data_IF_459858827747
#
_entry.id   IF_459858827747
#
_cell.length_a   1.000
_cell.length_b   1.000
_cell.length_c   1.000
_cell.angle_alpha   90.00
_cell.angle_beta   90.00
_cell.angle_gamma   90.00
#
_symmetry.space_group_name_H-M   'P 1'
#
loop_
_entity.id
_entity.type
_entity.pdbx_description
1 polymer ?
#
# COMPACT_ATOMS: atom_id res chain seq x y z
N UNK A 1 6.11 -4.19 24.44
CA UNK A 1 6.23 -2.94 23.06
C UNK A 1 5.44 -1.55 24.27
N UNK A 2 6.73 -0.44 23.92
CA UNK A 2 6.51 0.67 24.35
C UNK A 2 5.00 1.33 23.38
N UNK A 3 3.85 2.06 23.99
CA UNK A 3 3.20 2.68 22.92
C UNK A 3 3.44 3.64 22.65
N UNK A 4 3.98 3.81 21.20
CA UNK A 4 4.70 5.69 20.82
C UNK A 4 3.28 6.59 20.93
N UNK A 5 3.49 7.49 21.46
CA UNK A 5 2.96 8.70 21.64
C UNK A 5 1.92 9.28 20.17
N UNK A 6 0.82 9.93 20.55
CA UNK A 6 0.11 10.59 19.28
C UNK A 6 0.95 12.05 18.67
N UNK A 7 2.14 11.88 19.46
CA UNK A 7 3.08 13.51 18.94
C UNK A 7 4.32 12.71 17.87
N UNK A 8 4.97 11.41 18.13
CA UNK A 8 5.75 10.85 17.70
C UNK A 8 4.97 10.17 16.47
N UNK A 9 3.38 9.82 16.27
CA UNK A 9 2.89 9.05 15.25
C UNK A 9 2.87 10.56 13.85
N UNK A 10 2.93 11.28 14.48
CA UNK A 10 2.21 12.76 13.59
C UNK A 10 3.56 12.78 13.27
N UNK A 11 4.52 13.11 14.33
CA UNK A 11 6.12 13.43 13.32
C UNK A 11 6.34 12.48 12.45
N UNK A 12 6.15 11.06 12.84
CA UNK A 12 6.70 10.15 11.84
C UNK A 12 5.87 9.91 10.81
N UNK A 13 4.61 10.36 10.59
CA UNK A 13 3.84 10.35 9.82
C UNK A 13 4.29 11.41 8.64
N UNK A 14 4.53 13.00 8.86
CA UNK A 14 5.27 14.12 8.56
C UNK A 14 6.43 13.60 8.16
N UNK A 15 7.38 13.01 8.74
CA UNK A 15 8.41 12.33 7.52
C UNK A 15 8.47 11.31 6.99
N UNK A 16 7.64 10.48 6.72
CA UNK A 16 7.31 9.26 5.77
C UNK A 16 6.64 9.91 4.76
N UNK A 17 5.58 11.17 4.97
CA UNK A 17 5.02 11.89 3.71
C UNK A 17 6.02 12.35 3.50
N UNK A 18 6.82 13.32 3.24
CA UNK A 18 7.60 14.09 2.75
C UNK A 18 8.83 13.37 1.93
N UNK A 19 9.19 12.57 2.72
CA UNK A 19 10.29 11.56 1.80
C UNK A 19 9.33 10.64 1.09
N UNK A 20 8.32 9.91 0.76
CA UNK A 20 7.65 9.99 -0.18
C UNK A 20 7.63 10.87 -1.35
N UNK A 21 7.00 12.35 -0.86
CA UNK A 21 6.56 12.95 -1.59
C UNK A 21 8.07 13.81 -2.77
N UNK A 22 8.94 13.33 -2.11
CA UNK A 22 10.65 14.12 -2.51
C UNK A 22 10.65 12.65 -3.75
N UNK A 23 10.29 11.77 -3.45
CA UNK A 23 10.88 10.39 -4.81
C UNK A 23 9.57 9.96 -4.59
N UNK A 24 8.70 10.53 -5.48
CA UNK A 24 7.28 10.14 -5.65
C UNK A 24 6.99 8.93 -6.69
N UNK A 25 8.19 8.58 -7.40
CA UNK A 25 8.02 7.59 -8.25
C UNK A 25 8.58 6.37 -7.66
N UNK A 26 8.56 6.35 -6.73
CA UNK A 26 8.69 5.21 -5.74
C UNK A 26 7.18 4.44 -5.40
N UNK A 27 6.19 5.12 -5.54
CA UNK A 27 5.00 4.82 -5.48
C UNK A 27 3.92 5.19 -6.78
N UNK A 28 4.52 6.45 -7.33
CA UNK A 28 3.36 7.01 -8.87
C UNK A 28 4.52 7.00 -9.80
N UNK A 29 3.73 6.73 -10.89
CA UNK A 29 2.92 5.85 -11.10
C UNK A 29 3.06 4.10 -10.85
N UNK A 30 2.15 3.26 -10.52
CA UNK A 30 2.22 2.07 -10.41
C UNK A 30 3.65 1.51 -10.71
N UNK A 31 4.80 1.83 -9.25
CA UNK A 31 5.95 1.07 -9.86
C UNK A 31 5.64 -0.64 -10.28
N UNK A 32 6.58 -0.90 -11.49
CA UNK A 32 6.83 -2.25 -11.81
C UNK A 32 7.44 -3.06 -11.12
N UNK A 33 6.77 -4.22 -10.52
CA UNK A 33 7.15 -4.83 -9.65
C UNK A 33 6.59 -6.51 -10.40
N UNK A 34 7.14 -7.62 -9.86
CA UNK A 34 6.68 -8.89 -10.08
C UNK A 34 5.65 -9.36 -9.19
N UNK A 35 4.03 -9.45 -9.99
CA UNK A 35 2.86 -9.82 -10.11
C UNK A 35 2.95 -11.18 -8.80
N UNK A 36 3.67 -11.93 -9.09
CA UNK A 36 3.72 -13.16 -7.96
C UNK A 36 4.09 -12.78 -6.86
N UNK A 37 5.32 -11.62 -6.72
CA UNK A 37 5.40 -11.53 -5.39
C UNK A 37 4.09 -10.65 -4.64
N UNK A 38 3.58 -9.73 -5.07
CA UNK A 38 2.40 -8.78 -5.08
C UNK A 38 1.41 -9.74 -4.56
N UNK A 39 0.80 -10.56 -5.27
CA UNK A 39 -0.02 -11.49 -5.10
C UNK A 39 0.32 -12.70 -3.85
N UNK A 40 1.38 -12.57 -3.48
CA UNK A 40 2.11 -13.32 -2.18
C UNK A 40 1.69 -12.50 -0.43
N UNK A 41 2.30 -11.12 -1.22
CA UNK A 41 2.04 -10.31 -0.10
C UNK A 41 0.56 -9.45 0.11
N UNK A 42 -0.29 -9.58 -0.69
CA UNK A 42 -1.44 -8.81 -0.69
C UNK A 42 -1.99 -9.65 -0.13
N UNK A 43 -1.49 -10.93 0.41
CA UNK A 43 -2.45 -12.17 1.16
C UNK A 43 -3.61 -11.70 2.13
N UNK A 44 -4.88 -11.43 1.73
CA UNK A 44 -5.99 -12.18 2.25
C UNK A 44 -6.02 -13.94 1.42
N UNK A 45 -5.10 -14.02 0.65
CA UNK A 45 -5.52 -15.68 -0.08
C UNK A 45 -4.66 -16.19 0.47
N UNK A 46 -4.01 -15.89 1.47
CA UNK A 46 -2.78 -17.37 2.73
C UNK A 46 -3.86 -17.18 3.89
N UNK A 47 -4.67 -16.56 4.31
CA UNK A 47 -5.09 -16.58 6.04
C UNK A 47 -6.34 -17.25 5.92
N UNK A 48 -6.99 -17.89 7.00
CA UNK A 48 -7.51 -18.75 7.25
C UNK A 48 -9.16 -18.28 7.19
N UNK A 49 -9.48 -17.06 7.52
CA UNK A 49 -9.98 -16.01 7.49
C UNK A 49 -9.90 -14.66 7.00
N UNK A 50 -10.13 -14.16 5.86
CA UNK A 50 -9.76 -12.83 5.36
C UNK A 50 -10.81 -12.17 5.45
N UNK A 51 -10.70 -10.91 6.16
CA UNK A 51 -11.74 -9.67 6.10
C UNK A 51 -12.41 -8.99 5.18
N UNK A 52 -11.39 -8.93 3.75
CA UNK A 52 -11.69 -9.04 2.67
C UNK A 52 -11.03 -9.58 1.67
N UNK A 53 -12.34 -10.47 0.68
CA UNK A 53 -11.69 -11.60 -0.41
C UNK A 53 -11.25 -10.83 -1.51
N UNK A 54 -11.05 -9.24 -1.42
CA UNK A 54 -10.62 -8.62 -2.61
C UNK A 54 -9.76 -7.93 -2.33
N UNK A 55 -8.56 -7.22 -3.24
CA UNK A 55 -7.25 -6.38 -3.40
C UNK A 55 -8.38 -5.05 -4.01
N UNK A 56 -8.08 -4.14 -3.36
CA UNK A 56 -8.18 -2.60 -4.15
C UNK A 56 -7.13 -1.82 -4.33
N UNK A 57 -7.26 -0.94 -5.39
CA UNK A 57 -6.00 0.38 -5.94
C UNK A 57 -5.52 0.52 -4.45
N UNK A 58 -5.98 1.17 -3.76
CA UNK A 58 -5.72 2.08 -2.42
C UNK A 58 -4.95 1.01 -1.60
N UNK A 59 -5.27 -0.78 -1.48
CA UNK A 59 -4.73 -1.45 -0.89
C UNK A 59 -3.43 -1.85 -1.58
N UNK A 60 -3.01 -1.98 -3.01
CA UNK A 60 -1.91 -1.67 -3.83
C UNK A 60 -0.62 -0.81 -3.04
N UNK A 61 -1.28 0.69 -3.26
CA UNK A 61 -0.62 1.34 -2.74
C UNK A 61 -0.38 1.84 -1.26
N UNK A 62 -0.89 0.88 -0.72
CA UNK A 62 -0.68 0.64 0.72
C UNK A 62 0.50 -0.02 1.30
N UNK A 63 0.89 -1.19 0.17
CA UNK A 63 1.94 -2.40 0.11
C UNK A 63 2.78 -1.25 -0.16
N UNK A 64 2.87 0.04 -1.62
CA UNK A 64 4.33 0.57 -2.25
C UNK A 64 4.51 1.27 -1.04
N UNK A 65 3.84 1.78 -0.35
CA UNK A 65 4.43 2.90 0.80
C UNK A 65 4.25 2.12 2.33
N UNK A 66 4.43 0.18 2.38
CA UNK A 66 4.72 0.01 3.35
C UNK A 66 6.27 -0.46 2.86
N UNK A 67 6.63 -0.68 1.80
CA UNK A 67 8.10 -1.30 1.21
C UNK A 67 8.96 -0.08 1.28
N UNK A 68 8.33 1.06 0.71
CA UNK A 68 9.44 2.33 0.63
C UNK A 68 9.78 2.40 2.05
N UNK A 69 8.59 2.53 3.35
CA UNK A 69 9.31 2.23 4.68
C UNK A 69 9.59 1.73 5.41
N UNK A 70 10.03 0.29 4.75
CA UNK A 70 10.14 -0.88 5.86
C UNK A 70 11.14 -0.71 6.25
N UNK A 71 12.59 0.22 5.64
CA UNK A 71 13.82 0.62 6.81
C UNK A 71 13.90 0.95 7.90
N UNK A 72 12.90 2.04 7.53
CA UNK A 72 12.46 2.98 8.99
C UNK A 72 11.50 2.52 10.40
N UNK A 73 11.27 1.35 10.45
CA UNK A 73 10.52 0.57 11.95
C UNK A 73 9.21 1.43 12.18
N UNK A 74 8.43 2.03 10.76
CA UNK A 74 7.01 2.90 11.20
C UNK A 74 6.26 2.35 11.52
N UNK A 75 5.12 2.74 12.47
CA UNK A 75 4.43 2.53 12.96
C UNK A 75 2.89 2.37 12.05
N UNK A 76 1.99 1.08 12.03
CA UNK A 76 0.94 0.76 11.03
C UNK A 76 0.34 1.96 10.36
N UNK A 77 -0.44 2.50 12.19
CA UNK A 77 -1.22 3.81 11.79
C UNK A 77 -0.31 5.09 10.90
N UNK A 78 0.77 5.10 11.04
CA UNK A 78 1.61 6.29 9.91
C UNK A 78 1.59 5.27 8.77
N UNK A 79 1.55 4.44 8.01
CA UNK A 79 1.66 3.67 6.92
C UNK A 79 0.56 4.04 6.01
N UNK A 80 -0.90 3.79 7.10
CA UNK A 80 -1.97 4.10 6.92
C UNK A 80 -2.58 6.11 6.39
N UNK A 81 -2.11 6.52 7.48
CA UNK A 81 -1.99 7.89 7.56
C UNK A 81 -1.34 8.51 5.69
N UNK A 82 0.25 7.77 5.80
CA UNK A 82 0.88 8.51 4.60
C UNK A 82 -0.16 7.62 3.22
N UNK A 83 -0.24 6.34 3.49
CA UNK A 83 -1.42 6.20 1.95
C UNK A 83 -2.72 6.50 2.09
N UNK A 84 -3.16 7.44 2.57
CA UNK A 84 -4.58 8.53 2.30
C UNK A 84 -4.07 9.25 1.84
N UNK A 85 -3.24 10.02 2.32
CA UNK A 85 -2.73 11.75 1.98
C UNK A 85 -2.32 11.84 0.69
N UNK A 86 -1.49 10.61 0.06
CA UNK A 86 -0.85 10.08 -1.33
C UNK A 86 -2.04 9.64 -2.14
N UNK A 87 -2.75 8.53 -1.68
CA UNK A 87 -4.18 8.49 -2.25
C UNK A 87 -5.51 9.78 -2.99
N UNK A 88 -5.28 10.43 -1.78
CA UNK A 88 -6.24 11.92 -1.82
C UNK A 88 -5.55 13.05 -3.07
N UNK A 89 -4.12 12.69 -3.06
CA UNK A 89 -3.16 13.91 -3.75
C UNK A 89 -3.16 13.32 -5.09
N UNK A 90 -3.36 12.10 -5.35
CA UNK A 90 -3.15 11.14 -7.07
C UNK A 90 -3.93 11.79 -7.45
N UNK A 91 -3.26 12.02 -8.68
CA UNK A 91 -3.96 12.37 -10.16
C UNK A 91 -5.08 11.48 -10.44
N UNK A 92 -5.89 11.46 -11.52
CA UNK A 92 -6.65 10.56 -12.00
C UNK A 92 -5.79 9.33 -12.48
N UNK A 93 -5.03 9.43 -13.35
CA UNK A 93 -3.90 8.45 -14.14
C UNK A 93 -3.22 7.58 -13.15
N UNK A 94 -3.00 8.80 -12.25
CA UNK A 94 -2.04 7.45 -11.26
C UNK A 94 -3.20 6.78 -10.14
N UNK A 95 -4.15 7.34 -10.19
CA UNK A 95 -5.42 6.23 -9.61
C UNK A 95 -6.02 5.42 -10.12
N UNK A 96 -5.34 5.15 -11.70
CA UNK A 96 -6.60 4.30 -12.45
C UNK A 96 -5.57 3.07 -12.88
N UNK A 97 -4.15 3.25 -12.55
CA UNK A 97 -3.65 2.35 -12.92
C UNK A 97 -3.45 1.39 -11.95
N UNK A 98 -3.59 1.56 -10.50
CA UNK A 98 -3.45 1.29 -9.19
C UNK A 98 -4.88 0.58 -9.04
N UNK A 99 -6.45 0.98 -9.45
CA UNK A 99 -7.78 0.38 -10.25
C UNK A 99 -7.14 -0.73 -10.91
N UNK A 100 -6.63 -0.63 -12.09
CA UNK A 100 -6.88 -1.56 -13.00
C UNK A 100 -5.97 -2.50 -12.64
N UNK A 101 -4.51 -2.43 -11.98
CA UNK A 101 -4.25 -3.71 -11.75
C UNK A 101 -4.99 -3.94 -10.50
N UNK A 102 -5.52 -3.43 -9.27
CA UNK A 102 -5.99 -4.26 -8.78
C UNK A 102 -7.65 -5.20 -9.31
N UNK A 103 -8.01 -5.39 -10.14
CA UNK A 103 -9.10 -5.70 -10.91
C UNK A 103 -8.88 -7.26 -11.72
N UNK A 104 -7.32 -6.85 -12.18
CA UNK A 104 -6.23 -8.00 -12.93
C UNK A 104 -5.89 -8.76 -11.31
N UNK A 105 -5.55 -8.46 -10.37
CA UNK A 105 -5.22 -9.40 -9.30
C UNK A 105 -6.32 -10.35 -8.61
N UNK A 106 -7.56 -9.64 -9.05
CA UNK A 106 -8.27 -10.17 -8.46
C UNK A 106 -8.89 -10.94 -9.38
N UNK A 107 -8.85 -11.01 -11.04
CA UNK A 107 -9.16 -11.48 -11.79
C UNK A 107 -8.31 -13.09 -11.31
N UNK A 108 -7.01 -13.07 -11.62
CA UNK A 108 -5.93 -14.16 -11.23
C UNK A 108 -6.36 -14.97 -10.21
N UNK A 109 -6.99 -14.22 -8.95
CA UNK A 109 -6.97 -14.83 -7.32
C UNK A 109 -8.04 -15.40 -7.64
N UNK A 110 -8.92 -14.74 -8.35
CA UNK A 110 -10.37 -15.81 -8.38
C UNK A 110 -9.72 -16.84 -9.37
N UNK A 111 -9.50 -17.10 -10.16
CA UNK A 111 -9.13 -18.44 -11.18
C UNK A 111 -7.91 -19.48 -10.73
N UNK A 112 -7.03 -18.89 -9.63
CA UNK A 112 -6.37 -19.86 -9.32
C UNK A 112 -7.20 -20.52 -7.53
N UNK A 113 -7.53 -20.22 -7.30
CA UNK A 113 -8.58 -20.68 -6.27
C UNK A 113 -10.12 -21.61 -6.46
N UNK A 114 -10.35 -21.59 -7.61
CA UNK A 114 -11.49 -21.83 -8.51
C UNK A 114 -11.07 -24.26 -9.30
#
# INVERSE_FOLDING_TARGET
MLKMSVMERIQQYEISLNMILEDRQRVFPLPIRDVGTMMKRLSYVNRRSPRNKSVTGRGILKYFVSLTLQDSDVHSTVIGLTTNSLWKSATSNEREEYVTMSKYLNKIMRNSFS
#
